data_IF_509212947979
#
_entry.id   IF_509212947979
#
_cell.length_a   1.000
_cell.length_b   1.000
_cell.length_c   1.000
_cell.angle_alpha   90.00
_cell.angle_beta   90.00
_cell.angle_gamma   90.00
#
_symmetry.space_group_name_H-M   'P 1'
#
loop_
_entity.id
_entity.type
_entity.pdbx_description
1 polymer ?
#
# COMPACT_ATOMS: atom_id res chain seq x y z
N UNK A 1 -3.64 -13.64 13.79
CA UNK A 1 -3.38 -12.21 13.49
C UNK A 1 -3.81 -11.99 12.12
N UNK A 2 -4.51 -10.84 11.94
CA UNK A 2 -4.62 -10.61 10.48
C UNK A 2 -3.76 -9.34 9.86
N UNK A 3 -2.69 -9.95 9.06
CA UNK A 3 -1.41 -9.59 8.77
C UNK A 3 -1.61 -8.27 7.19
N UNK A 4 -0.71 -7.61 7.20
CA UNK A 4 -1.19 -6.22 6.31
C UNK A 4 0.02 -7.37 5.07
N UNK A 5 -0.96 -7.62 3.66
CA UNK A 5 -0.24 -7.74 2.46
C UNK A 5 -0.13 -6.61 1.76
N UNK A 6 0.87 -7.05 1.01
CA UNK A 6 1.48 -6.04 -0.10
C UNK A 6 -0.04 -5.85 -1.00
N UNK A 7 -0.68 -6.75 -1.35
CA UNK A 7 -2.48 -6.64 -1.86
C UNK A 7 -3.15 -5.24 -1.19
N UNK A 8 -3.24 -5.76 0.07
CA UNK A 8 -3.93 -4.51 1.00
C UNK A 8 -3.56 -3.29 0.71
N UNK A 9 -2.24 -2.81 0.29
CA UNK A 9 -1.73 -1.45 0.22
C UNK A 9 -1.96 -1.15 -0.81
N UNK A 10 -1.68 -1.99 -2.03
CA UNK A 10 -1.45 -1.67 -2.96
C UNK A 10 -3.26 -1.40 -4.00
N UNK A 11 -4.31 -1.94 -3.27
CA UNK A 11 -5.48 -2.03 -3.27
C UNK A 11 -5.97 -0.71 -2.83
N UNK A 12 -5.40 -0.31 -2.10
CA UNK A 12 -5.92 1.02 -0.96
C UNK A 12 -5.23 2.21 -1.83
N UNK A 13 -4.26 1.67 -2.49
CA UNK A 13 -3.20 3.30 -3.16
C UNK A 13 -3.71 3.44 -4.60
N UNK A 14 -4.48 2.24 -5.24
CA UNK A 14 -4.79 2.17 -6.24
C UNK A 14 -6.49 2.63 -6.65
N UNK A 15 -7.31 2.65 -4.95
CA UNK A 15 -8.19 3.05 -5.28
C UNK A 15 -8.37 5.08 -5.15
N UNK A 16 -6.92 5.24 -3.99
CA UNK A 16 -6.75 6.59 -3.59
C UNK A 16 -5.85 6.89 -4.82
N UNK A 17 -4.98 7.24 -5.08
CA UNK A 17 -3.61 7.40 -6.15
C UNK A 17 -3.01 7.69 -5.03
N UNK A 18 -3.21 8.31 -4.06
CA UNK A 18 -2.11 9.18 -3.13
C UNK A 18 -2.65 9.29 -1.79
N UNK A 19 -1.44 8.41 -0.68
CA UNK A 19 -2.48 8.75 0.68
C UNK A 19 -0.70 9.15 1.82
N UNK A 20 -1.23 9.49 2.77
CA UNK A 20 -0.33 10.02 3.15
C UNK A 20 0.09 8.53 4.60
N UNK A 21 0.57 8.34 5.36
CA UNK A 21 1.13 7.06 6.31
C UNK A 21 -0.06 6.73 7.20
N UNK A 22 -0.78 7.50 7.60
CA UNK A 22 -1.61 8.18 8.41
C UNK A 22 -3.06 7.91 7.79
N UNK A 23 -3.08 8.44 6.83
CA UNK A 23 -4.38 7.73 5.95
C UNK A 23 -4.52 6.32 5.82
N UNK A 24 -3.31 5.82 5.41
CA UNK A 24 -3.06 4.39 5.18
C UNK A 24 -3.29 3.45 5.93
N UNK A 25 -2.85 4.12 7.09
CA UNK A 25 -2.96 3.31 8.29
C UNK A 25 -4.61 3.47 9.28
N UNK A 26 -5.56 4.32 8.55
CA UNK A 26 -6.83 4.22 8.97
C UNK A 26 -7.48 3.66 8.02
N UNK A 27 -7.45 3.74 6.59
CA UNK A 27 -8.26 2.82 5.68
C UNK A 27 -8.79 1.45 6.20
N UNK A 28 -10.12 1.49 5.93
CA UNK A 28 -11.06 0.33 6.20
C UNK A 28 -10.39 -0.66 6.06
N UNK A 29 -9.78 -0.89 4.62
CA UNK A 29 -9.26 -1.96 3.81
C UNK A 29 -8.24 -2.66 4.25
N UNK A 30 -7.25 -1.34 5.31
CA UNK A 30 -6.50 -1.93 6.02
C UNK A 30 -6.88 -2.88 7.17
N UNK A 31 -7.95 -1.87 7.36
CA UNK A 31 -8.46 -2.88 8.72
C UNK A 31 -8.21 -3.50 9.94
N UNK A 32 -7.36 -3.03 10.36
CA UNK A 32 -5.76 -3.41 11.64
C UNK A 32 -5.54 -2.38 12.39
N UNK A 33 -5.72 -2.74 13.57
CA UNK A 33 -4.60 -2.15 14.38
C UNK A 33 -3.24 -2.31 14.36
N UNK A 34 -2.38 -1.67 13.24
CA UNK A 34 -1.27 -2.43 13.24
C UNK A 34 -0.27 -1.74 13.57
N UNK A 35 0.68 -1.93 13.99
CA UNK A 35 1.68 -1.23 14.55
C UNK A 35 2.25 -0.22 13.21
N UNK A 36 2.67 1.19 13.22
CA UNK A 36 2.91 1.65 12.58
C UNK A 36 3.90 1.35 11.72
N UNK A 37 5.28 0.62 12.25
CA UNK A 37 6.15 0.13 11.67
C UNK A 37 6.00 -1.38 10.54
N UNK A 38 4.73 -1.70 11.11
CA UNK A 38 4.48 -3.17 10.27
C UNK A 38 3.90 -2.77 8.49
N UNK A 39 3.13 -1.25 8.59
CA UNK A 39 2.52 -0.76 7.76
C UNK A 39 4.12 -0.25 6.51
N UNK A 40 5.10 0.19 7.13
CA UNK A 40 6.08 1.02 6.89
C UNK A 40 7.11 -0.32 6.24
N UNK A 41 7.06 -1.24 6.80
CA UNK A 41 7.67 -2.16 6.37
C UNK A 41 7.28 -2.79 5.08
N UNK A 42 6.26 -2.94 4.64
CA UNK A 42 5.40 -3.30 3.76
C UNK A 42 5.53 -1.95 2.46
N UNK A 43 5.54 -1.09 3.10
CA UNK A 43 5.96 0.00 2.21
C UNK A 43 7.02 0.89 1.64
N UNK A 44 8.49 0.37 2.53
CA UNK A 44 9.66 -0.22 2.02
C UNK A 44 9.83 -0.62 1.44
N UNK A 45 9.01 -1.98 1.68
CA UNK A 45 9.40 -3.23 0.43
C UNK A 45 8.53 -2.89 -0.55
N UNK A 46 7.59 -2.00 -0.99
CA UNK A 46 6.86 -1.69 -2.30
C UNK A 46 7.48 -0.70 -3.21
N UNK A 47 8.51 0.07 -2.27
CA UNK A 47 9.17 1.31 -2.82
C UNK A 47 10.42 0.77 -2.94
N UNK A 48 10.83 -0.05 -2.67
CA UNK A 48 12.34 -1.11 -2.88
C UNK A 48 11.86 -1.57 -4.63
N UNK A 49 10.91 -1.86 -4.68
CA UNK A 49 10.09 -2.80 -5.98
C UNK A 49 9.70 -2.14 -7.13
N UNK A 50 9.51 -0.62 -6.67
CA UNK A 50 9.32 0.10 -7.65
C UNK A 50 7.17 0.09 -7.07
N UNK A 51 6.71 -0.51 -6.92
CA UNK A 51 5.23 -0.20 -7.04
C UNK A 51 4.66 0.56 -5.91
N UNK A 52 5.32 1.50 -5.66
CA UNK A 52 4.99 3.17 -4.56
C UNK A 52 6.38 3.40 -4.90
N UNK A 53 6.09 4.84 -4.53
CA UNK A 53 6.89 6.12 -4.82
C UNK A 53 6.71 6.85 -3.27
N UNK A 54 7.52 7.69 -3.19
CA UNK A 54 7.47 8.31 -1.68
C UNK A 54 7.74 9.71 -2.51
N UNK A 55 6.79 10.39 -2.26
CA UNK A 55 6.67 12.51 -2.52
C UNK A 55 7.59 12.65 -1.52
N UNK A 56 9.03 12.93 -1.78
CA UNK A 56 10.01 13.45 -0.49
C UNK A 56 9.94 15.05 -0.39
N UNK A 57 9.15 15.60 -1.35
CA UNK A 57 9.08 17.28 -0.96
C UNK A 57 7.90 17.38 -0.43
N UNK A 58 7.24 16.54 0.00
CA UNK A 58 5.77 17.01 0.87
C UNK A 58 6.06 16.98 2.19
N UNK A 59 5.32 17.42 3.30
CA UNK A 59 5.26 17.09 4.58
C UNK A 59 3.59 17.01 4.99
N UNK A 60 2.83 15.70 5.29
CA UNK A 60 3.68 14.66 5.53
C UNK A 60 3.65 14.03 4.62
N UNK A 61 4.77 13.06 5.21
CA UNK A 61 5.29 11.84 3.98
C UNK A 61 4.10 11.10 3.50
N UNK A 62 4.00 11.21 2.05
CA UNK A 62 3.25 10.95 1.13
C UNK A 62 3.67 9.85 0.49
N UNK A 63 2.71 8.78 0.25
CA UNK A 63 2.91 7.76 -0.90
C UNK A 63 2.30 7.74 -2.03
N UNK A 64 2.92 7.36 -3.14
CA UNK A 64 2.16 7.71 -4.66
C UNK A 64 2.12 6.02 -4.93
N UNK A 65 0.78 5.76 -5.95
CA UNK A 65 1.18 4.23 -6.69
C UNK A 65 1.92 4.57 -7.86
N UNK A 66 2.47 3.69 -8.63
CA UNK A 66 3.30 3.59 -9.86
C UNK A 66 2.00 3.27 -11.12
N UNK A 67 2.38 3.08 -12.48
CA UNK A 67 1.75 2.15 -13.25
C UNK A 67 2.17 0.53 -13.00
N UNK A 68 3.00 0.34 -12.56
CA UNK A 68 4.16 -0.80 -11.97
C UNK A 68 3.23 -1.77 -11.21
N UNK A 69 2.97 -0.53 -9.75
CA UNK A 69 2.62 -0.82 -8.83
C UNK A 69 0.79 -1.54 -9.06
N UNK A 70 -0.13 -0.48 -9.95
CA UNK A 70 -1.14 -1.22 -10.17
C UNK A 70 -1.30 -2.01 -11.14
N UNK A 71 -0.32 -2.90 -11.55
CA UNK A 71 -0.03 -3.83 -12.64
C UNK A 71 -0.13 -5.19 -11.70
N UNK A 72 0.99 -4.91 -10.72
CA UNK A 72 1.15 -5.61 -9.54
C UNK A 72 -0.05 -6.43 -8.59
N UNK A 73 -0.68 -5.07 -8.59
CA UNK A 73 -2.32 -5.09 -7.62
C UNK A 73 -3.33 -6.09 -8.65
N UNK A 74 -3.44 -5.65 -9.43
CA UNK A 74 -4.27 -6.17 -10.49
C UNK A 74 -4.00 -7.64 -10.23
N UNK A 75 -2.70 -8.13 -10.57
CA UNK A 75 -1.65 -9.51 -10.65
C UNK A 75 -2.34 -10.94 -9.59
N UNK A 76 -1.99 -9.77 -8.47
CA UNK A 76 -2.45 -10.17 -6.93
C UNK A 76 -3.63 -10.45 -6.55
N UNK A 77 -4.87 -9.32 -6.78
CA UNK A 77 -5.89 -9.54 -7.07
C UNK A 77 -6.46 -10.95 -7.67
N UNK A 78 -5.85 -11.08 -9.00
CA UNK A 78 -6.16 -12.06 -9.80
C UNK A 78 -5.83 -13.55 -9.01
N UNK A 79 -4.93 -13.68 -8.54
CA UNK A 79 -4.23 -15.31 -7.54
C UNK A 79 -5.39 -15.25 -6.43
N UNK A 80 -5.93 -14.30 -5.55
CA UNK A 80 -6.89 -14.17 -4.39
C UNK A 80 -8.27 -14.66 -5.19
N UNK A 81 -8.33 -14.57 -6.07
CA UNK A 81 -9.52 -14.36 -6.42
C UNK A 81 -10.30 -16.02 -7.23
N UNK A 82 -8.98 -17.07 -7.30
CA UNK A 82 -8.93 -18.47 -7.78
C UNK A 82 -8.93 -19.10 -6.42
N UNK A 83 -8.52 -18.96 -5.77
CA UNK A 83 -8.39 -19.58 -4.19
C UNK A 83 -10.38 -19.80 -3.60
#
# INVERSE_FOLDING_TARGET
>A
MPQITPLIVLNTLIKHETLTLNDLAKEENIGMTLRPNDLQSVLDELNSNGFVDVLNDVSPVTYTITDDGITEGSRLSDKFEVE
#
